data_IF_439378602399
#
_entry.id   IF_439378602399
#
_cell.length_a   1.000
_cell.length_b   1.000
_cell.length_c   1.000
_cell.angle_alpha   90.00
_cell.angle_beta   90.00
_cell.angle_gamma   90.00
#
_symmetry.space_group_name_H-M   'P 1'
#
loop_
_entity.id
_entity.type
_entity.pdbx_description
1 polymer ?
#
# COMPACT_ATOMS: atom_id res chain seq x y z
N UNK A 1 33.96 -17.66 1.78
CA UNK A 1 32.97 -17.77 1.29
C UNK A 1 32.88 -16.33 0.95
N UNK A 2 32.20 -16.06 -0.25
CA UNK A 2 32.07 -14.90 -0.95
C UNK A 2 30.64 -14.15 0.23
N UNK A 3 30.78 -12.78 0.81
CA UNK A 3 29.92 -12.74 1.27
C UNK A 3 28.58 -12.18 0.57
N UNK A 4 27.50 -12.14 1.35
CA UNK A 4 26.20 -12.00 0.55
C UNK A 4 25.87 -10.52 -0.18
N UNK A 5 26.76 -9.98 0.34
CA UNK A 5 27.05 -8.07 -0.90
C UNK A 5 27.72 -8.69 -1.82
N UNK A 6 28.51 -9.51 -1.71
CA UNK A 6 29.28 -9.80 -2.87
C UNK A 6 28.47 -10.53 -4.25
N UNK A 7 28.04 -11.17 -3.60
CA UNK A 7 26.80 -12.00 -4.81
C UNK A 7 25.47 -11.25 -5.48
N UNK A 8 25.12 -9.95 -4.40
CA UNK A 8 24.31 -9.20 -5.05
C UNK A 8 25.01 -8.44 -5.83
N UNK A 9 25.61 -7.78 -6.03
CA UNK A 9 26.83 -6.87 -6.41
C UNK A 9 27.01 -7.61 -7.91
N UNK A 10 27.43 -8.78 -7.67
CA UNK A 10 27.53 -9.72 -8.81
C UNK A 10 26.53 -10.27 -9.86
N UNK A 11 25.68 -10.36 -9.65
CA UNK A 11 24.30 -10.00 -10.66
C UNK A 11 24.01 -9.37 -11.50
N UNK A 12 24.61 -9.10 -12.90
CA UNK A 12 24.77 -8.31 -13.89
C UNK A 12 22.74 -7.90 -14.04
N UNK A 13 22.00 -7.03 -12.98
CA UNK A 13 20.84 -6.50 -13.14
C UNK A 13 20.36 -6.24 -14.42
N UNK A 14 21.33 -5.41 -15.32
CA UNK A 14 21.43 -5.10 -16.47
C UNK A 14 20.83 -6.22 -17.54
N UNK A 15 22.00 -7.43 -17.06
CA UNK A 15 21.51 -8.86 -17.90
C UNK A 15 20.18 -9.66 -17.67
N UNK A 16 19.97 -9.44 -16.22
CA UNK A 16 18.59 -9.95 -15.69
C UNK A 16 17.09 -9.23 -16.59
N UNK A 17 17.48 -8.07 -16.64
CA UNK A 17 16.49 -7.24 -17.72
C UNK A 17 16.43 -7.05 -18.83
N UNK A 18 17.93 -7.35 -19.67
CA UNK A 18 17.99 -7.46 -21.11
C UNK A 18 17.91 -9.20 -21.77
N UNK A 19 17.16 -9.79 -20.68
CA UNK A 19 16.97 -11.13 -21.21
C UNK A 19 15.55 -11.34 -21.63
N UNK A 20 14.71 -10.17 -21.02
CA UNK A 20 13.25 -10.06 -21.39
C UNK A 20 12.75 -10.18 -23.21
N UNK A 21 13.02 -11.04 -23.86
CA UNK A 21 13.30 -10.95 -25.08
C UNK A 21 11.55 -9.78 -25.23
N UNK A 22 12.44 -9.18 -26.74
CA UNK A 22 11.01 -8.07 -26.80
C UNK A 22 9.98 -8.01 -27.75
N UNK A 23 9.08 -9.02 -27.30
CA UNK A 23 7.96 -9.56 -27.93
C UNK A 23 6.73 -9.72 -26.94
N UNK A 24 6.62 -9.57 -25.64
CA UNK A 24 5.39 -9.46 -24.92
C UNK A 24 5.74 -8.06 -23.51
N UNK A 25 4.83 -7.30 -24.34
CA UNK A 25 5.02 -6.44 -23.31
C UNK A 25 3.58 -6.88 -22.35
N UNK A 26 3.57 -7.64 -21.17
CA UNK A 26 2.70 -8.04 -20.17
C UNK A 26 1.89 -6.81 -19.99
N UNK A 27 0.86 -5.88 -19.83
CA UNK A 27 0.54 -5.12 -19.73
C UNK A 27 0.18 -5.27 -18.08
N UNK A 28 0.99 -4.79 -17.19
CA UNK A 28 0.31 -4.83 -15.10
C UNK A 28 1.30 -5.20 -14.81
N UNK A 29 0.92 -4.74 -13.35
CA UNK A 29 1.75 -5.45 -11.98
C UNK A 29 1.18 -6.10 -11.73
N UNK A 30 1.07 -7.26 -11.51
CA UNK A 30 -0.14 -8.21 -10.46
C UNK A 30 -0.16 -7.05 -9.20
N UNK A 31 -1.70 -7.78 -8.71
CA UNK A 31 -2.24 -7.14 -7.35
C UNK A 31 -1.44 -6.99 -6.19
N UNK A 32 -0.56 -8.58 -5.88
CA UNK A 32 0.26 -7.86 -4.83
C UNK A 32 1.92 -7.40 -4.98
N UNK A 33 1.82 -7.19 -5.83
CA UNK A 33 3.19 -6.30 -6.68
C UNK A 33 2.71 -5.00 -6.79
N UNK A 34 1.54 -4.68 -7.05
CA UNK A 34 0.90 -3.14 -6.80
C UNK A 34 1.46 -3.30 -5.06
N UNK A 35 0.36 -4.18 -4.30
CA UNK A 35 0.62 -4.12 -2.68
C UNK A 35 2.14 -3.59 -2.37
N UNK A 36 3.18 -4.48 -2.81
CA UNK A 36 4.86 -3.79 -2.44
C UNK A 36 5.43 -2.66 -2.65
N UNK A 37 5.22 -2.19 -4.10
CA UNK A 37 5.60 -0.83 -4.21
C UNK A 37 4.34 0.37 -3.55
N UNK A 38 3.12 -0.20 -3.43
CA UNK A 38 2.87 0.13 -2.45
C UNK A 38 2.91 0.85 -1.14
N UNK A 39 2.71 -0.33 -0.68
CA UNK A 39 3.69 -0.77 1.04
C UNK A 39 5.43 0.23 1.34
N UNK A 40 6.17 -0.06 0.29
CA UNK A 40 7.08 0.99 -0.08
C UNK A 40 6.90 2.86 -0.37
N UNK A 41 5.68 3.08 -0.48
CA UNK A 41 5.43 3.97 -0.58
C UNK A 41 4.87 4.72 0.94
N UNK A 42 4.49 3.63 1.58
CA UNK A 42 3.19 4.24 2.73
C UNK A 42 4.16 3.97 3.59
N UNK A 43 5.04 3.58 3.85
CA UNK A 43 5.49 2.91 5.49
C UNK A 43 6.31 4.41 5.67
N UNK A 44 6.76 5.28 5.51
CA UNK A 44 7.27 6.49 6.16
C UNK A 44 6.30 6.88 6.91
N UNK A 45 4.72 7.16 6.40
CA UNK A 45 4.08 7.66 7.35
C UNK A 45 3.46 6.55 8.14
N UNK A 46 3.46 5.36 7.99
CA UNK A 46 2.89 4.49 9.05
C UNK A 46 3.94 4.47 9.79
N UNK A 47 5.03 4.47 9.89
CA UNK A 47 6.73 3.93 10.57
C UNK A 47 6.28 5.73 11.99
N UNK A 48 6.14 7.13 10.98
CA UNK A 48 5.64 8.32 11.57
C UNK A 48 4.67 8.37 12.78
N UNK A 49 3.33 7.84 12.65
CA UNK A 49 2.22 7.37 13.12
C UNK A 49 2.81 6.91 14.81
N UNK A 50 3.80 6.03 14.27
CA UNK A 50 3.82 5.71 15.97
C UNK A 50 5.18 6.12 16.85
N UNK A 51 5.61 7.46 16.61
CA UNK A 51 6.29 8.73 17.55
C UNK A 51 5.49 9.11 18.31
N UNK A 52 4.13 9.82 17.85
CA UNK A 52 3.70 10.73 19.27
C UNK A 52 3.15 10.20 20.14
N UNK A 53 3.80 9.66 20.94
CA UNK A 53 2.94 8.81 21.97
C UNK A 53 3.35 7.24 22.55
N UNK A 54 4.03 7.20 21.12
CA UNK A 54 4.09 5.54 20.96
C UNK A 54 2.53 4.98 20.79
N UNK A 55 2.07 4.75 20.26
CA UNK A 55 0.60 4.70 19.97
C UNK A 55 0.51 2.63 19.47
N UNK A 56 1.47 2.81 18.80
CA UNK A 56 2.35 1.44 17.98
C UNK A 56 2.72 0.60 19.28
N UNK A 57 2.83 0.58 20.53
CA UNK A 57 3.64 0.25 21.56
C UNK A 57 4.58 -0.97 21.11
N UNK A 58 5.39 0.16 20.47
CA UNK A 58 7.18 -0.60 20.37
C UNK A 58 7.35 -0.43 21.41
N UNK A 59 8.40 -1.12 21.50
CA UNK A 59 9.62 -1.33 22.85
C UNK A 59 10.99 -0.19 22.76
N UNK A 60 11.38 -0.27 23.08
CA UNK A 60 12.32 0.71 23.50
C UNK A 60 13.64 0.56 21.99
N UNK A 61 14.21 -0.88 21.64
CA UNK A 61 14.30 -1.36 20.56
C UNK A 61 13.94 -0.65 19.59
N UNK A 62 12.64 -1.57 19.47
CA UNK A 62 11.95 -1.36 18.04
C UNK A 62 12.03 -0.04 17.49
N UNK A 63 11.61 1.07 18.46
CA UNK A 63 11.50 2.04 18.32
C UNK A 63 12.89 3.18 17.35
N UNK A 64 13.99 2.69 18.41
CA UNK A 64 15.39 3.05 17.51
C UNK A 64 15.26 2.40 16.40
N UNK A 65 14.83 1.20 15.95
CA UNK A 65 14.88 0.45 14.41
C UNK A 65 13.96 1.39 13.66
N UNK A 66 12.35 1.45 14.06
CA UNK A 66 11.69 2.18 13.13
C UNK A 66 12.33 3.93 12.74
N UNK A 67 12.95 4.49 13.63
CA UNK A 67 13.29 5.79 13.65
C UNK A 67 14.66 5.87 12.74
N UNK A 68 15.66 4.71 12.59
CA UNK A 68 16.71 4.23 11.87
C UNK A 68 16.16 4.03 10.44
N UNK A 69 14.88 3.48 10.41
CA UNK A 69 14.09 3.19 8.93
C UNK A 69 13.46 4.56 8.20
N UNK A 70 13.00 5.66 9.06
CA UNK A 70 12.64 6.67 8.61
C UNK A 70 13.82 7.84 8.54
N UNK A 71 15.02 7.76 8.93
CA UNK A 71 16.12 8.32 8.40
C UNK A 71 16.41 7.90 7.17
N UNK A 72 16.56 6.33 6.72
CA UNK A 72 16.76 5.97 5.79
C UNK A 72 15.73 6.74 4.61
N UNK A 73 14.28 6.35 4.97
CA UNK A 73 13.46 6.73 3.66
C UNK A 73 13.20 8.19 3.47
N UNK A 74 14.41 9.04 4.01
CA UNK A 74 14.38 10.68 4.14
C UNK A 74 15.57 11.20 3.22
N UNK A 75 16.27 10.36 3.08
CA UNK A 75 17.82 9.97 2.45
C UNK A 75 18.06 10.51 1.09
N UNK A 76 18.81 10.73 0.91
CA UNK A 76 19.35 10.78 -0.83
C UNK A 76 19.20 9.18 -1.59
N UNK A 77 19.48 8.59 -0.62
CA UNK A 77 19.07 7.02 -0.78
C UNK A 77 17.25 6.58 -1.15
N UNK A 78 16.87 7.25 -1.05
CA UNK A 78 15.26 6.82 -0.49
C UNK A 78 14.74 6.25 -2.03
N UNK A 79 15.20 7.20 -2.96
CA UNK A 79 14.75 6.99 -4.41
C UNK A 79 15.75 6.02 -5.41
N UNK A 80 16.58 5.59 -4.66
CA UNK A 80 17.29 4.14 -4.58
C UNK A 80 16.20 2.66 -4.46
N UNK A 81 15.22 2.92 -3.63
CA UNK A 81 14.58 2.04 -3.03
C UNK A 81 13.75 1.16 -3.86
N UNK A 82 14.39 0.54 -4.98
CA UNK A 82 13.71 0.01 -5.46
C UNK A 82 12.79 -1.42 -5.15
N UNK A 83 11.48 -1.72 -5.77
CA UNK A 83 11.39 -2.99 -5.29
C UNK A 83 11.54 -3.28 -6.48
N UNK A 84 12.04 -4.96 -7.19
CA UNK A 84 12.45 -5.63 -8.04
C UNK A 84 11.91 -7.12 -8.15
N UNK A 85 10.72 -7.41 -9.03
CA UNK A 85 10.03 -8.74 -8.81
C UNK A 85 10.93 -10.20 -9.82
N UNK A 86 11.30 -10.69 -9.14
CA UNK A 86 12.05 -12.28 -9.95
C UNK A 86 11.53 -13.15 -9.72
N UNK A 87 11.78 -13.85 -10.67
CA UNK A 87 10.66 -15.90 -10.43
C UNK A 87 12.28 -16.43 -9.97
N UNK A 88 11.92 -17.19 -8.97
CA UNK A 88 13.30 -17.87 -8.97
C UNK A 88 13.56 -19.20 -9.40
N UNK A 89 12.71 -19.69 -11.05
CA UNK A 89 12.98 -20.25 -12.38
C UNK A 89 14.11 -19.16 -12.77
N UNK A 90 13.81 -17.98 -12.86
CA UNK A 90 14.64 -17.23 -13.67
C UNK A 90 15.96 -16.75 -13.05
N UNK A 91 15.95 -17.02 -11.80
CA UNK A 91 17.55 -16.86 -10.89
C UNK A 91 17.57 -17.62 -9.89
N UNK A 92 17.43 -19.27 -10.35
CA UNK A 92 17.86 -20.38 -9.56
C UNK A 92 18.59 -20.32 -8.15
N UNK A 93 18.13 -20.37 -7.06
CA UNK A 93 19.02 -20.58 -5.86
C UNK A 93 19.08 -18.89 -5.18
N UNK A 94 18.80 -18.22 -5.72
CA UNK A 94 18.76 -16.61 -5.64
C UNK A 94 17.83 -16.32 -4.18
N UNK A 95 16.63 -16.89 -3.71
CA UNK A 95 15.75 -16.82 -2.83
C UNK A 95 16.10 -17.70 -1.97
N UNK A 96 17.23 -18.61 -1.98
CA UNK A 96 17.87 -19.63 -0.67
C UNK A 96 18.39 -19.48 -0.38
N UNK A 97 18.43 -18.94 0.97
CA UNK A 97 19.28 -18.35 2.01
C UNK A 97 19.87 -19.10 2.60
N UNK A 98 19.51 -19.90 3.41
CA UNK A 98 20.37 -21.38 3.68
C UNK A 98 19.58 -22.47 3.38
N UNK A 99 19.78 -23.67 4.15
CA UNK A 99 19.77 -25.05 3.95
C UNK A 99 18.47 -25.18 4.96
N UNK A 100 18.16 -24.49 5.77
CA UNK A 100 16.41 -24.53 6.62
C UNK A 100 15.23 -23.36 6.03
N UNK A 101 16.47 -22.56 5.25
CA UNK A 101 15.48 -21.12 4.57
C UNK A 101 15.26 -21.40 3.06
N UNK A 102 14.90 -22.04 2.87
CA UNK A 102 14.29 -22.39 1.34
C UNK A 102 13.31 -21.21 0.84
N UNK A 103 13.19 -20.77 -0.13
CA UNK A 103 12.00 -20.08 -0.78
C UNK A 103 11.84 -18.74 0.10
N UNK A 104 12.57 -18.08 0.45
CA UNK A 104 12.74 -16.62 0.90
C UNK A 104 11.34 -15.90 -0.34
N UNK A 105 10.34 -14.90 0.52
CA UNK A 105 9.99 -14.19 -0.26
C UNK A 105 10.13 -12.90 -0.64
N UNK A 106 10.67 -12.39 0.26
CA UNK A 106 11.74 -11.10 -0.25
C UNK A 106 12.97 -11.05 -0.02
N UNK A 107 14.26 -10.19 0.22
CA UNK A 107 15.67 -10.51 0.13
C UNK A 107 15.74 -8.81 -0.49
N UNK A 108 16.44 -8.20 0.18
CA UNK A 108 17.61 -7.12 0.39
C UNK A 108 18.92 -7.21 0.62
N UNK A 109 20.01 -6.13 0.32
CA UNK A 109 21.30 -6.04 0.71
C UNK A 109 21.30 -5.39 2.36
N UNK A 110 22.69 -5.57 2.76
CA UNK A 110 23.11 -4.75 4.36
C UNK A 110 23.66 -3.70 4.00
N UNK A 111 22.68 -3.08 2.97
CA UNK A 111 23.21 -1.01 2.34
C UNK A 111 21.93 -0.55 2.09
N UNK A 112 22.20 0.64 2.38
CA UNK A 112 20.82 1.61 1.86
C UNK A 112 20.82 2.03 0.88
N UNK A 113 19.60 2.16 0.03
CA UNK A 113 19.19 2.28 -1.24
C UNK A 113 19.42 1.06 -1.84
N UNK A 114 19.90 -0.43 -1.24
CA UNK A 114 19.82 -1.39 -1.98
C UNK A 114 18.52 -2.02 -2.79
N UNK A 115 17.89 -2.49 -3.65
CA UNK A 115 16.58 -2.77 -4.46
C UNK A 115 16.17 -4.03 -3.02
N UNK A 116 14.90 -4.39 -3.05
CA UNK A 116 14.24 -5.09 -2.74
C UNK A 116 13.59 -6.29 -3.62
N UNK A 117 14.49 -7.25 -3.12
CA UNK A 117 13.90 -7.89 -4.39
C UNK A 117 12.96 -9.45 -3.99
N UNK A 118 11.33 -9.22 -4.36
CA UNK A 118 10.24 -10.11 -4.69
C UNK A 118 9.93 -11.23 -5.07
N UNK A 119 10.20 -12.81 -4.81
CA UNK A 119 9.80 -13.65 -5.51
C UNK A 119 8.88 -13.64 -5.70
N UNK A 120 8.10 -13.67 -7.25
CA UNK A 120 7.28 -13.86 -7.91
C UNK A 120 6.53 -14.90 -7.89
N UNK A 121 7.22 -16.56 -7.84
CA UNK A 121 6.77 -17.94 -7.05
C UNK A 121 5.70 -18.11 -6.16
N UNK A 122 6.39 -17.04 -4.92
CA UNK A 122 5.37 -17.16 -4.04
C UNK A 122 4.28 -16.32 -3.66
N UNK A 123 3.41 -15.50 -4.38
CA UNK A 123 2.78 -14.28 -4.25
C UNK A 123 1.85 -14.56 -4.47
N UNK A 124 1.00 -15.65 -5.62
CA UNK A 124 -0.19 -15.82 -5.92
C UNK A 124 0.05 -18.12 -5.41
N UNK A 125 -1.62 -18.05 -4.85
CA UNK A 125 -2.03 -19.83 -5.28
C UNK A 125 -1.77 -20.00 -6.33
N UNK A 126 -1.87 -21.58 -6.61
CA UNK A 126 -2.19 -22.39 -8.01
C UNK A 126 -3.37 -21.86 -8.32
N UNK A 127 -4.48 -21.50 -8.27
CA UNK A 127 -5.33 -20.62 -8.64
C UNK A 127 -5.97 -19.21 -8.86
N UNK A 128 -3.52 -18.32 -8.94
CA UNK A 128 -4.30 -17.38 -9.35
C UNK A 128 -4.63 -16.14 -8.15
N UNK A 129 -4.72 -16.64 -6.51
CA UNK A 129 -5.39 -15.82 -5.51
C UNK A 129 -4.01 -15.51 -4.90
N UNK A 130 -4.19 -14.13 -4.69
CA UNK A 130 -3.32 -13.39 -3.67
C UNK A 130 -2.76 -14.30 -2.62
N UNK A 131 -1.43 -14.56 -1.90
CA UNK A 131 -1.56 -15.18 -1.10
C UNK A 131 -0.92 -14.33 0.62
N UNK A 132 -0.84 -13.10 0.29
CA UNK A 132 -0.72 -11.95 0.95
C UNK A 132 -1.91 -10.81 1.00
N UNK A 133 -1.35 -10.38 2.45
CA UNK A 133 -2.56 -9.31 2.13
C UNK A 133 -1.47 -8.47 2.05
N UNK A 134 -2.36 -6.58 2.09
CA UNK A 134 -1.32 -5.50 2.29
C UNK A 134 -0.81 -4.99 3.74
N UNK A 135 -1.03 -5.24 4.62
CA UNK A 135 -0.39 -5.61 6.03
C UNK A 135 0.85 -6.26 5.93
N UNK A 136 0.16 -7.41 6.07
CA UNK A 136 1.92 -8.66 5.84
C UNK A 136 2.70 -8.37 4.66
N UNK A 137 2.57 -7.51 3.45
CA UNK A 137 3.21 -7.06 2.64
C UNK A 137 3.98 -5.52 2.90
N UNK A 138 3.34 -4.77 3.84
CA UNK A 138 4.04 -3.53 4.62
C UNK A 138 5.23 -4.21 5.61
N UNK A 139 4.60 -5.15 6.41
CA UNK A 139 5.56 -6.07 7.58
C UNK A 139 6.66 -6.32 6.82
N UNK A 140 6.56 -7.05 5.86
CA UNK A 140 7.83 -7.86 4.95
C UNK A 140 8.53 -6.03 4.10
N UNK A 141 8.30 -5.53 4.10
CA UNK A 141 8.69 -3.91 2.92
C UNK A 141 9.59 -3.76 4.39
N UNK A 142 8.85 -3.42 5.75
CA UNK A 142 9.42 -2.95 6.83
C UNK A 142 11.37 -4.00 7.48
N UNK A 143 10.45 -5.20 7.48
CA UNK A 143 11.74 -6.03 7.40
C UNK A 143 12.78 -5.52 6.55
N UNK A 144 12.71 -5.52 5.23
CA UNK A 144 13.67 -5.87 4.19
C UNK A 144 14.74 -4.22 4.40
N UNK A 145 13.12 -3.62 4.74
CA UNK A 145 14.04 -1.91 5.27
C UNK A 145 15.43 -1.75 6.30
N UNK A 146 14.53 -2.53 7.46
CA UNK A 146 15.43 -2.81 8.64
C UNK A 146 16.95 -3.18 8.39
N UNK A 147 17.02 -4.48 7.13
CA UNK A 147 18.37 -4.88 6.57
C UNK A 147 19.13 -4.04 6.15
N UNK A 148 18.56 -3.03 5.48
CA UNK A 148 19.03 -1.78 4.68
C UNK A 148 19.89 -0.61 5.37
N UNK A 149 19.17 -1.02 6.77
CA UNK A 149 19.77 -0.23 8.05
C UNK A 149 20.99 -0.98 9.08
N UNK A 150 21.20 -2.28 8.66
CA UNK A 150 22.53 -3.17 8.77
C UNK A 150 21.84 -3.60 10.26
N UNK A 151 20.43 -4.46 10.39
CA UNK A 151 20.05 -4.64 11.32
C UNK A 151 20.29 -6.78 10.79
N UNK A 152 20.64 -7.38 11.06
CA UNK A 152 20.79 -8.95 10.91
C UNK A 152 19.96 -9.63 11.54
N UNK A 153 19.32 -9.43 12.41
CA UNK A 153 18.28 -10.47 13.36
C UNK A 153 17.31 -10.09 12.69
N UNK A 154 16.42 -11.64 12.28
CA UNK A 154 15.37 -11.46 11.94
C UNK A 154 14.03 -11.63 12.60
N UNK A 155 14.33 -12.23 14.08
CA UNK A 155 13.45 -12.35 14.71
C UNK A 155 13.03 -10.56 15.26
N UNK A 156 13.78 -9.73 15.71
CA UNK A 156 14.09 -8.37 16.04
C UNK A 156 13.31 -7.80 14.60
N UNK A 157 13.39 -7.81 13.29
CA UNK A 157 12.64 -7.60 12.16
C UNK A 157 11.29 -7.87 11.86
N UNK A 158 10.94 -9.31 12.52
CA UNK A 158 9.78 -9.49 12.23
C UNK A 158 8.85 -9.50 13.27
N UNK A 159 9.18 -9.09 14.33
CA UNK A 159 8.65 -8.22 15.88
C UNK A 159 8.05 -7.18 15.29
N UNK A 160 9.25 -6.40 14.58
CA UNK A 160 8.74 -4.53 13.82
C UNK A 160 8.02 -4.91 12.63
N UNK A 161 7.89 -5.77 11.93
CA UNK A 161 7.19 -6.00 10.74
C UNK A 161 5.50 -6.38 11.47
N UNK A 162 5.76 -7.61 12.12
CA UNK A 162 3.89 -7.84 12.53
C UNK A 162 3.73 -6.51 13.44
N UNK A 163 4.39 -5.61 13.94
CA UNK A 163 3.71 -4.28 14.90
C UNK A 163 3.12 -3.30 13.28
N UNK A 164 4.09 -3.18 12.21
CA UNK A 164 3.39 -2.42 11.31
C UNK A 164 2.42 -2.93 10.14
N UNK A 165 2.45 -4.85 10.53
CA UNK A 165 1.15 -4.87 9.65
C UNK A 165 0.09 -4.42 10.89
N UNK A 166 0.03 -5.32 12.00
CA UNK A 166 -1.19 -4.93 12.89
C UNK A 166 -2.01 -3.37 12.60
N UNK A 167 -0.94 -2.92 12.58
CA UNK A 167 -1.27 -0.95 12.70
C UNK A 167 -1.77 -0.71 11.23
N UNK A 168 -1.21 -1.31 10.08
CA UNK A 168 -1.88 -1.24 8.79
C UNK A 168 -2.90 -2.01 8.31
N UNK A 169 -3.11 -3.16 9.61
CA UNK A 169 -4.29 -4.00 9.21
C UNK A 169 -5.66 -3.25 10.18
N UNK A 170 -5.29 -2.55 11.21
CA UNK A 170 -6.62 -1.63 12.09
C UNK A 170 -6.63 -0.42 11.28
N UNK A 171 -6.14 0.13 9.98
CA UNK A 171 -6.28 1.29 9.56
C UNK A 171 -6.60 0.64 8.05
N UNK A 172 -6.99 -0.30 7.71
CA UNK A 172 -6.98 -0.40 6.19
C UNK A 172 -8.32 -1.14 6.60
N UNK A 173 -9.67 -0.78 5.43
CA UNK A 173 -10.61 -0.98 5.54
C UNK A 173 -11.42 -1.54 4.11
N UNK A 174 -11.31 -3.23 3.90
CA UNK A 174 -11.94 -3.81 2.67
C UNK A 174 -13.45 -3.54 2.29
N UNK A 175 -13.50 -3.03 1.74
CA UNK A 175 -15.15 -2.78 0.81
C UNK A 175 -15.03 -3.94 -0.27
N UNK A 176 -16.00 -5.02 -0.28
CA UNK A 176 -16.37 -5.86 -1.26
C UNK A 176 -17.46 -5.92 -1.50
N UNK A 177 -17.75 -6.20 -3.06
CA UNK A 177 -19.09 -6.42 -3.52
C UNK A 177 -19.23 -7.45 -4.62
N UNK A 178 -19.63 -8.99 -4.20
CA UNK A 178 -20.03 -10.01 -5.34
C UNK A 178 -20.82 -9.54 -5.28
N UNK A 179 -21.41 -8.91 -6.41
CA UNK A 179 -23.12 -9.22 -6.84
C UNK A 179 -23.15 -10.27 -8.77
N UNK A 180 -23.89 -10.21 -8.86
CA UNK A 180 -25.35 -11.07 -10.10
C UNK A 180 -24.54 -10.56 -11.38
N UNK A 181 -24.80 -8.85 -11.47
CA UNK A 181 -24.42 -8.05 -12.31
C UNK A 181 -23.20 -8.97 -13.28
N UNK A 182 -23.43 -9.43 -13.99
CA UNK A 182 -22.70 -9.98 -15.17
C UNK A 182 -20.97 -10.38 -14.49
N UNK A 183 -21.26 -10.97 -13.21
CA UNK A 183 -20.49 -11.83 -12.16
C UNK A 183 -18.97 -11.51 -12.18
N UNK A 184 -19.03 -10.06 -11.84
CA UNK A 184 -18.08 -8.71 -11.41
C UNK A 184 -17.98 -8.71 -9.81
N UNK A 185 -17.36 -8.57 -10.16
CA UNK A 185 -16.44 -8.37 -8.35
C UNK A 185 -15.91 -7.30 -8.56
N UNK A 186 -16.28 -6.60 -7.56
CA UNK A 186 -15.38 -4.57 -7.38
C UNK A 186 -14.95 -5.36 -5.96
N UNK A 187 -13.81 -4.66 -5.46
CA UNK A 187 -13.12 -4.48 -3.88
C UNK A 187 -12.98 -3.00 -4.03
N UNK A 188 -13.01 -1.89 -2.94
CA UNK A 188 -12.60 -0.82 -2.64
C UNK A 188 -11.78 -0.66 -1.22
N UNK A 189 -10.16 -0.83 -1.55
CA UNK A 189 -9.41 -0.96 -0.36
C UNK A 189 -9.16 0.38 -0.17
N UNK A 190 -9.45 0.51 1.34
CA UNK A 190 -9.04 1.87 1.94
C UNK A 190 -8.73 1.75 2.81
N UNK A 191 -6.99 2.61 3.29
CA UNK A 191 -6.10 2.30 4.34
C UNK A 191 -6.63 4.42 4.76
N UNK A 192 -6.97 4.33 5.76
CA UNK A 192 -6.81 5.26 6.61
C UNK A 192 -5.88 5.28 7.64
N UNK A 193 -4.80 6.83 7.48
CA UNK A 193 -3.90 6.41 8.98
C UNK A 193 -4.61 7.62 9.55
N UNK A 194 -4.26 6.89 11.08
CA UNK A 194 -5.26 7.85 12.44
C UNK A 194 -4.23 9.29 12.86
N UNK A 195 -4.41 10.57 11.75
CA UNK A 195 -3.47 11.38 12.25
C UNK A 195 -4.29 12.73 11.13
N UNK A 196 -4.32 13.71 11.87
CA UNK A 196 -5.06 14.91 11.51
C UNK A 196 -4.19 14.80 10.32
N UNK A 197 -3.11 15.09 9.99
CA UNK A 197 -2.75 15.38 8.80
C UNK A 197 -2.32 14.53 7.71
N UNK A 198 -3.05 13.47 7.60
CA UNK A 198 -2.95 12.83 6.49
C UNK A 198 -4.14 12.07 5.27
N UNK A 199 -3.80 11.56 4.30
CA UNK A 199 -4.33 11.36 3.31
C UNK A 199 -4.60 10.18 3.13
N UNK A 200 -5.90 9.14 3.08
CA UNK A 200 -6.01 8.46 3.22
C UNK A 200 -5.60 7.31 1.76
N UNK A 201 -5.05 6.27 1.72
CA UNK A 201 -5.37 5.67 0.26
C UNK A 201 -6.36 4.73 -0.07
N UNK A 202 -7.29 5.09 -1.30
CA UNK A 202 -8.45 4.69 -1.67
C UNK A 202 -8.66 3.82 -3.07
N UNK A 203 -8.16 2.60 -3.29
CA UNK A 203 -8.12 2.09 -4.79
C UNK A 203 -9.24 0.94 -4.64
N UNK A 204 -9.49 1.16 -6.04
CA UNK A 204 -10.59 0.39 -6.74
C UNK A 204 -10.24 -0.66 -7.64
N UNK A 205 -10.46 -1.92 -6.79
CA UNK A 205 -9.77 -3.19 -7.87
C UNK A 205 -11.15 -3.34 -8.45
N UNK A 206 -11.31 -3.79 -9.66
CA UNK A 206 -12.05 -4.10 -10.68
C UNK A 206 -11.41 -5.14 -11.68
N UNK A 207 -11.35 -6.41 -11.58
CA UNK A 207 -10.96 -7.66 -12.05
C UNK A 207 -9.21 -7.39 -12.00
N UNK A 208 -8.38 -7.38 -13.27
CA UNK A 208 -6.97 -6.56 -13.84
C UNK A 208 -6.78 -5.57 -13.73
N UNK A 209 -7.75 -4.58 -13.57
CA UNK A 209 -7.75 -2.67 -13.44
C UNK A 209 -7.54 -2.46 -11.52
N UNK A 210 -6.67 -1.69 -11.80
CA UNK A 210 -6.60 -0.83 -11.07
C UNK A 210 -6.73 0.29 -10.53
N UNK A 211 -7.44 1.39 -10.04
CA UNK A 211 -7.49 2.73 -9.82
C UNK A 211 -7.53 3.24 -7.99
N UNK A 212 -6.57 4.19 -8.50
CA UNK A 212 -6.19 5.07 -7.26
C UNK A 212 -6.81 6.19 -7.33
N UNK A 213 -8.25 6.16 -6.03
CA UNK A 213 -9.19 8.10 -6.00
C UNK A 213 -8.64 8.43 -5.16
N UNK A 214 -7.30 8.80 -4.21
CA UNK A 214 -6.89 9.06 -2.91
C UNK A 214 -6.64 10.99 -3.82
N UNK A 215 -6.03 10.83 -5.08
CA UNK A 215 -5.51 12.24 -5.86
C UNK A 215 -6.62 13.06 -5.99
N UNK A 216 -7.93 12.07 -6.81
CA UNK A 216 -9.06 13.19 -6.92
C UNK A 216 -9.58 13.21 -6.08
N UNK A 217 -10.18 12.31 -5.20
CA UNK A 217 -11.09 12.83 -3.63
C UNK A 217 -10.26 14.00 -2.85
N UNK A 218 -8.80 14.55 -2.32
CA UNK A 218 -8.13 15.35 -2.11
C UNK A 218 -8.31 16.40 -3.20
N UNK A 219 -8.75 16.24 -4.18
CA UNK A 219 -8.40 17.79 -5.20
C UNK A 219 -10.31 18.27 -4.87
N UNK A 220 -10.98 17.26 -4.11
CA UNK A 220 -12.70 17.83 -4.19
C UNK A 220 -12.82 18.21 -2.60
N UNK A 221 -12.37 18.09 -2.10
CA UNK A 221 -12.33 17.94 -0.47
C UNK A 221 -11.72 19.18 -0.04
N UNK A 222 -12.63 20.04 0.78
CA UNK A 222 -12.13 21.84 1.40
C UNK A 222 -12.97 21.94 2.66
N UNK A 223 -12.46 22.16 3.71
CA UNK A 223 -13.01 22.49 4.79
C UNK A 223 -14.00 23.55 4.34
N UNK A 224 -15.80 23.49 5.16
CA UNK A 224 -16.09 24.44 4.80
C UNK A 224 -15.81 25.97 5.08
N UNK A 225 -15.23 26.26 6.33
CA UNK A 225 -15.10 27.26 6.74
C UNK A 225 -13.49 27.88 5.89
N UNK A 226 -13.39 28.80 5.61
CA UNK A 226 -12.24 29.70 4.68
C UNK A 226 -11.35 29.74 5.60
N UNK A 227 -11.36 29.63 6.93
CA UNK A 227 -10.69 30.29 8.22
C UNK A 227 -9.53 29.16 8.35
N UNK A 228 -10.44 27.91 7.65
CA UNK A 228 -9.54 26.61 8.12
C UNK A 228 -9.15 25.74 6.98
N UNK A 229 -7.70 25.12 7.02
CA UNK A 229 -6.94 24.39 6.24
C UNK A 229 -6.83 23.02 6.07
N UNK A 230 -7.83 22.19 4.93
CA UNK A 230 -7.54 20.96 5.25
C UNK A 230 -6.34 20.28 5.40
N UNK A 231 -6.25 19.59 6.16
CA UNK A 231 -4.88 18.88 7.01
C UNK A 231 -4.75 17.70 6.18
N UNK A 232 -5.98 17.07 6.54
CA UNK A 232 -6.37 15.39 5.88
C UNK A 232 -7.82 14.87 6.00
N UNK A 233 -8.01 13.80 5.62
CA UNK A 233 -9.08 13.14 5.84
C UNK A 233 -9.51 11.38 6.34
N UNK A 234 -10.04 10.79 6.75
CA UNK A 234 -10.37 9.31 6.61
C UNK A 234 -12.28 8.95 6.39
N UNK A 235 -12.03 7.54 5.80
CA UNK A 235 -13.27 6.97 5.39
C UNK A 235 -13.76 6.32 6.08
N UNK A 236 -15.02 6.56 6.70
CA UNK A 236 -15.85 5.20 7.33
C UNK A 236 -17.39 5.03 7.21
N UNK A 237 -17.87 4.04 7.28
CA UNK A 237 -19.11 3.78 7.42
C UNK A 237 -19.43 3.50 5.24
N UNK A 238 -18.23 3.05 4.95
CA UNK A 238 -18.23 2.60 3.50
C UNK A 238 -19.25 1.37 3.38
N UNK A 239 -19.95 1.39 1.69
CA UNK A 239 -21.18 0.16 1.22
C UNK A 239 -20.97 0.76 0.09
N UNK A 240 -21.26 -0.55 -0.85
CA UNK A 240 -21.82 -0.56 -2.39
C UNK A 240 -23.32 -0.24 -2.15
N UNK A 241 -23.60 0.38 -2.81
CA UNK A 241 -25.46 0.47 -3.92
C UNK A 241 -25.31 0.16 -4.87
N UNK A 242 -26.42 -0.08 -5.79
CA UNK A 242 -26.62 -0.38 -6.88
C UNK A 242 -27.47 0.89 -7.04
N UNK A 243 -27.00 1.63 -8.36
CA UNK A 243 -27.69 3.19 -8.99
C UNK A 243 -28.00 3.01 -10.12
N UNK A 244 -29.16 3.26 -10.40
CA UNK A 244 -29.66 3.85 -11.75
C UNK A 244 -31.02 2.82 -11.92
N UNK A 245 -31.31 2.34 -13.35
CA UNK A 245 -32.02 1.21 -13.79
C UNK A 245 -32.25 0.18 -13.43
N UNK A 246 -32.67 -1.16 -12.47
CA UNK A 246 -32.19 -1.93 -12.67
C UNK A 246 -33.16 -2.74 -13.28
N UNK A 247 -34.05 -2.50 -14.48
CA UNK A 247 -34.15 -3.14 -15.48
C UNK A 247 -33.49 -3.10 -17.16
N UNK A 248 -32.80 -1.89 -17.07
CA UNK A 248 -31.57 -2.23 -17.49
C UNK A 248 -30.22 -2.27 -17.35
N UNK A 249 -29.92 -3.01 -17.74
CA UNK A 249 -27.87 -3.63 -17.29
C UNK A 249 -27.29 -2.71 -17.74
N UNK A 250 -27.42 -1.91 -19.02
CA UNK A 250 -26.82 -0.74 -19.69
C UNK A 250 -26.98 0.66 -18.52
N UNK A 251 -27.79 1.16 -17.83
CA UNK A 251 -28.24 2.15 -16.98
C UNK A 251 -28.01 1.77 -15.82
N UNK A 252 -27.39 0.41 -15.22
CA UNK A 252 -27.37 0.26 -13.57
C UNK A 252 -25.56 0.13 -13.48
N UNK A 253 -25.16 1.26 -12.28
CA UNK A 253 -24.18 1.76 -12.14
C UNK A 253 -23.75 1.16 -10.85
N UNK A 254 -22.72 0.55 -10.34
CA UNK A 254 -22.21 0.43 -8.92
C UNK A 254 -22.16 1.52 -8.12
N UNK A 255 -22.61 2.12 -7.27
CA UNK A 255 -22.41 3.11 -6.32
C UNK A 255 -21.54 2.78 -5.50
N UNK A 256 -20.73 3.20 -4.87
CA UNK A 256 -20.03 3.26 -3.68
C UNK A 256 -19.99 4.53 -2.60
N UNK A 257 -20.62 4.47 -1.46
CA UNK A 257 -21.11 5.87 -0.78
C UNK A 257 -20.63 5.02 0.66
N UNK A 258 -19.59 6.78 1.22
CA UNK A 258 -19.27 6.71 2.60
C UNK A 258 -19.14 8.27 3.26
N UNK A 259 -18.88 7.76 4.28
CA UNK A 259 -18.51 9.36 5.40
C UNK A 259 -17.26 9.52 5.12
N UNK A 260 -16.76 10.68 4.76
CA UNK A 260 -15.31 11.60 4.94
C UNK A 260 -15.33 12.22 6.17
N UNK A 261 -14.66 12.05 7.09
CA UNK A 261 -14.28 12.71 8.04
C UNK A 261 -13.11 13.42 7.75
N UNK A 262 -13.11 14.93 7.25
CA UNK A 262 -12.20 15.84 6.63
C UNK A 262 -12.22 16.62 8.15
N UNK A 263 -10.41 16.70 8.26
CA UNK A 263 -9.90 16.98 9.10
C UNK A 263 -9.53 18.42 8.50
N UNK A 264 -9.22 19.48 9.47
CA UNK A 264 -9.37 20.92 9.60
C UNK A 264 -8.43 21.32 10.23
N UNK A 265 -7.45 22.54 10.01
CA UNK A 265 -6.34 23.24 10.94
C UNK A 265 -6.53 25.11 10.80
N UNK A 266 -7.14 25.52 11.97
CA UNK A 266 -6.85 27.10 11.72
C UNK A 266 -5.54 27.51 12.58
N UNK A 267 -4.64 27.82 11.55
CA UNK A 267 -3.11 28.51 12.29
C UNK A 267 -3.48 29.32 13.21
N UNK A 268 -4.42 31.10 13.14
CA UNK A 268 -4.13 31.51 13.81
C UNK A 268 -4.99 31.27 15.46
N UNK A 269 -6.02 30.65 15.09
CA UNK A 269 -6.34 29.93 16.69
C UNK A 269 -5.54 28.41 17.01
N UNK A 270 -4.95 27.64 16.17
CA UNK A 270 -4.00 26.67 16.75
C UNK A 270 -5.18 25.70 17.18
N UNK A 271 -5.80 25.60 16.19
CA UNK A 271 -7.06 24.34 16.62
C UNK A 271 -7.61 23.73 15.56
N UNK A 272 -7.78 22.45 15.85
CA UNK A 272 -8.52 21.49 15.22
C UNK A 272 -9.65 21.45 15.05
N UNK A 273 -10.49 20.63 13.89
CA UNK A 273 -11.53 20.53 13.71
C UNK A 273 -11.80 19.67 12.61
N UNK A 274 -12.99 18.72 12.33
CA UNK A 274 -13.41 17.73 11.76
C UNK A 274 -15.05 18.23 11.06
N UNK A 275 -15.09 18.09 10.03
CA UNK A 275 -16.32 18.45 9.02
C UNK A 275 -16.82 16.76 8.59
N UNK A 276 -17.69 16.72 8.46
CA UNK A 276 -18.65 15.25 7.88
C UNK A 276 -19.11 15.69 6.23
N UNK A 277 -18.35 15.04 5.13
CA UNK A 277 -18.77 14.63 4.01
C UNK A 277 -19.58 13.48 3.52
N UNK A 278 -20.02 13.53 2.54
CA UNK A 278 -20.65 12.34 1.44
C UNK A 278 -19.63 12.32 0.45
N UNK A 279 -19.26 11.07 0.61
CA UNK A 279 -18.28 10.47 -1.06
C UNK A 279 -19.32 9.56 -1.74
N UNK A 280 -20.02 10.12 -3.04
CA UNK A 280 -20.00 8.48 -3.99
C UNK A 280 -19.05 8.44 -4.97
N UNK A 281 -18.99 7.45 -5.12
CA UNK A 281 -18.17 6.79 -6.57
C UNK A 281 -18.81 5.84 -7.40
N UNK A 282 -19.33 6.40 -8.31
CA UNK A 282 -20.13 5.98 -9.36
C UNK A 282 -19.52 5.20 -10.78
N UNK A 283 -19.13 3.95 -10.95
CA UNK A 283 -19.00 3.16 -11.88
C UNK A 283 -19.85 2.39 -12.66
N UNK A 284 -19.55 2.51 -13.90
CA UNK A 284 -20.37 1.88 -14.83
C UNK A 284 -19.81 0.74 -15.19
N UNK A 285 -20.80 -0.16 -16.06
CA UNK A 285 -20.66 -1.35 -16.36
C UNK A 285 -19.69 -1.90 -16.87
N UNK A 286 -18.84 -0.49 -18.01
CA UNK A 286 -17.02 -0.69 -18.07
C UNK A 286 -16.05 -0.60 -17.64
N UNK A 287 -16.85 -0.56 -15.81
CA UNK A 287 -15.55 0.04 -14.91
C UNK A 287 -14.93 1.18 -15.47
N UNK A 288 -15.42 1.87 -16.07
CA UNK A 288 -14.79 3.33 -15.92
C UNK A 288 -15.46 3.84 -14.59
N UNK A 289 -15.07 5.33 -13.59
CA UNK A 289 -15.51 5.92 -13.35
C UNK A 289 -16.27 7.04 -14.24
N UNK A 290 -17.96 6.98 -13.55
CA UNK A 290 -18.65 8.08 -14.15
C UNK A 290 -18.16 9.43 -13.17
N UNK A 291 -18.86 8.56 -12.03
CA UNK A 291 -18.83 10.20 -11.27
C UNK A 291 -18.40 9.98 -9.89
N UNK A 292 -17.15 11.01 -9.62
CA UNK A 292 -16.77 11.31 -7.92
C UNK A 292 -17.46 12.32 -7.68
N UNK A 293 -18.28 12.32 -6.40
CA UNK A 293 -18.57 13.61 -5.61
C UNK A 293 -18.52 13.48 -3.76
N UNK A 294 -18.54 14.24 -3.73
CA UNK A 294 -18.21 15.43 -2.28
C UNK A 294 -18.90 15.93 -1.72
N UNK A 295 -19.80 16.25 -0.93
CA UNK A 295 -20.69 16.60 -0.55
C UNK A 295 -20.71 17.19 1.20
N UNK A 296 -20.19 18.44 1.54
CA UNK A 296 -20.60 18.36 3.24
C UNK A 296 -22.41 18.02 3.51
N UNK A 297 -22.01 17.51 4.60
CA UNK A 297 -23.24 17.00 5.78
C UNK A 297 -23.44 17.88 6.37
N UNK A 298 -24.71 18.74 6.65
CA UNK A 298 -25.11 20.08 7.34
C UNK A 298 -25.52 19.38 8.72
#
# INVERSE_FOLDING_TARGET
MASTSDRLRSIDIEKLMAGGGGGLVGNGAGFVEFQFHQANHVIDRVLRSCFPGNPCQLDQDLLVIAERILGLLRSSDADKIRVLFLSGHQAPGFFNTGPNEPHRIARTALEAGSPIFVNLDHLYTSEGLAKLTFAQVAGLVTHELGHQIGILDHQTLDRLGSRVSEIVQGQSLLYSYSGELGGLGFQLGVTNFDFPATIPLIVLYANDRTRNFSTSITRMVSCQRPEFQMTGYSLTNGHFSLQGNMSDPKDSNIGFEAWLRVNCFNQAEDRFLSELHKLVILVNDQRELQTLTVTPLK
#
